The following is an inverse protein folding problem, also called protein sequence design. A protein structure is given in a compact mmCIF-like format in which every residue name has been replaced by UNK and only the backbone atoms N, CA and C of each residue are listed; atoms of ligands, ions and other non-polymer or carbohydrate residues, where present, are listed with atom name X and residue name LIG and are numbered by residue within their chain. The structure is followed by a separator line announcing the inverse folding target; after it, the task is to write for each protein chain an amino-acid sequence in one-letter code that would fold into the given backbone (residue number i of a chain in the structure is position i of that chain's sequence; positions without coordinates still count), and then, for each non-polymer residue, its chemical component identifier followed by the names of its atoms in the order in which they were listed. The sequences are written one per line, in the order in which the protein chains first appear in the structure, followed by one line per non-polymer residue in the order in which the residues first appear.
data_IF_708324817620
#
_entry.id   IF_708324817620
#
_cell.length_a   1.000
_cell.length_b   1.000
_cell.length_c   1.000
_cell.angle_alpha   90.00
_cell.angle_beta   90.00
_cell.angle_gamma   90.00
#
_symmetry.space_group_name_H-M   'P 1'
#
loop_
_entity.id
_entity.type
_entity.pdbx_description
1 polymer ?
#
# COMPACT_ATOMS: atom_id res chain seq x y z
N UNK A 1 -62.59 -11.44 12.62
CA UNK A 1 -61.34 -12.56 11.48
C UNK A 1 -60.06 -11.63 11.96
N UNK A 2 -59.20 -12.22 12.91
CA UNK A 2 -58.28 -11.32 13.44
C UNK A 2 -57.20 -12.16 12.48
N UNK A 3 -56.42 -11.13 12.79
CA UNK A 3 -54.78 -11.82 12.08
C UNK A 3 -54.01 -10.88 12.45
N UNK A 4 -53.19 -11.73 13.24
CA UNK A 4 -52.06 -11.94 14.66
C UNK A 4 -50.80 -11.00 13.73
N UNK A 5 -50.44 -10.16 14.24
CA UNK A 5 -49.29 -9.31 14.70
C UNK A 5 -48.28 -10.10 15.22
N UNK A 6 -47.65 -11.39 14.47
CA UNK A 6 -46.06 -11.43 15.04
C UNK A 6 -45.33 -11.90 14.18
N UNK A 7 -44.29 -11.54 14.26
CA UNK A 7 -42.75 -12.29 12.80
C UNK A 7 -42.50 -11.15 11.60
N UNK A 8 -41.83 -9.86 12.10
CA UNK A 8 -40.56 -9.75 11.51
C UNK A 8 -39.33 -9.35 12.57
N UNK A 9 -39.30 -9.97 13.36
CA UNK A 9 -38.02 -9.82 14.28
C UNK A 9 -36.54 -10.50 13.29
N UNK A 10 -35.78 -9.07 12.25
CA UNK A 10 -34.43 -9.17 12.49
C UNK A 10 -34.01 -7.74 12.30
N UNK A 11 -33.16 -7.65 13.41
CA UNK A 11 -32.40 -6.31 13.31
C UNK A 11 -31.64 -5.34 12.27
N UNK A 12 -32.23 -4.68 11.42
CA UNK A 12 -31.44 -3.87 10.95
C UNK A 12 -30.40 -2.78 11.11
N UNK A 13 -29.36 -3.71 11.97
CA UNK A 13 -28.07 -3.02 12.93
C UNK A 13 -27.84 -2.40 11.37
N UNK A 14 -28.20 -1.86 10.54
CA UNK A 14 -27.64 -0.47 10.22
C UNK A 14 -26.73 0.18 10.97
N UNK A 15 -25.37 -0.68 10.44
CA UNK A 15 -23.91 -0.44 10.90
C UNK A 15 -23.61 0.99 10.63
N UNK A 16 -24.15 2.18 11.87
CA UNK A 16 -23.95 3.21 11.62
C UNK A 16 -22.25 3.48 11.73
N UNK A 17 -21.54 2.47 12.00
CA UNK A 17 -20.00 2.75 12.14
C UNK A 17 -19.18 3.03 11.01
N UNK A 18 -20.04 2.36 9.46
CA UNK A 18 -19.61 2.25 8.33
C UNK A 18 -19.67 3.60 8.03
N UNK A 19 -20.77 4.35 8.40
CA UNK A 19 -21.25 5.80 7.86
C UNK A 19 -19.91 6.84 8.58
N UNK A 20 -19.20 6.64 9.40
CA UNK A 20 -18.25 7.72 10.45
C UNK A 20 -16.70 7.25 10.13
N UNK A 21 -16.38 6.36 9.01
CA UNK A 21 -14.90 6.33 8.73
C UNK A 21 -13.81 5.49 10.14
N UNK A 22 -14.81 5.09 10.48
CA UNK A 22 -14.28 4.12 11.74
C UNK A 22 -13.66 3.07 11.13
N UNK A 23 -14.15 2.48 9.99
CA UNK A 23 -14.01 1.13 9.84
C UNK A 23 -12.77 1.89 8.94
N UNK A 24 -12.49 2.62 8.43
CA UNK A 24 -11.39 2.71 7.18
C UNK A 24 -9.87 3.02 7.76
N UNK A 25 -9.77 3.61 8.66
CA UNK A 25 -8.64 3.53 9.77
C UNK A 25 -8.49 2.33 10.48
N UNK A 26 -9.15 1.12 10.82
CA UNK A 26 -9.16 -0.06 11.04
C UNK A 26 -8.89 -0.33 9.75
N UNK A 27 -9.47 -0.61 9.10
CA UNK A 27 -9.06 -1.33 7.78
C UNK A 27 -7.51 -1.31 7.30
N UNK A 28 -7.21 0.18 7.13
CA UNK A 28 -5.73 0.51 6.68
C UNK A 28 -4.40 -0.15 8.33
N UNK A 29 -4.90 -0.05 9.52
CA UNK A 29 -4.05 -0.85 10.48
C UNK A 29 -3.92 -2.40 10.41
N UNK A 30 -5.29 -3.05 9.66
CA UNK A 30 -4.90 -4.39 9.74
C UNK A 30 -4.40 -4.74 8.32
N UNK A 31 -4.64 -3.94 7.05
CA UNK A 31 -3.82 -3.91 5.83
C UNK A 31 -2.13 -4.02 6.04
N UNK A 32 -1.41 -2.83 7.13
CA UNK A 32 -0.57 -2.69 7.38
C UNK A 32 0.03 -3.77 8.09
N UNK A 33 -0.74 -4.29 9.17
CA UNK A 33 -0.24 -5.87 9.63
C UNK A 33 -0.08 -7.18 8.70
N UNK A 34 -1.07 -7.31 7.84
CA UNK A 34 -0.75 -8.10 6.53
C UNK A 34 0.50 -7.41 6.17
N UNK A 35 0.93 -6.44 5.55
CA UNK A 35 2.17 -6.21 4.65
C UNK A 35 3.52 -6.63 6.12
N UNK A 36 3.80 -6.02 7.06
CA UNK A 36 4.52 -6.77 8.49
C UNK A 36 4.62 -8.67 8.05
N UNK A 37 3.18 -8.84 8.10
CA UNK A 37 3.14 -10.14 8.33
C UNK A 37 3.70 -11.26 7.15
N UNK A 38 3.22 -10.51 6.47
CA UNK A 38 3.13 -11.40 4.70
C UNK A 38 5.17 -11.02 4.06
N UNK A 39 5.53 -9.97 4.56
CA UNK A 39 6.44 -9.45 3.70
C UNK A 39 7.83 -8.42 4.84
N UNK A 40 8.17 -9.75 5.62
CA UNK A 40 8.71 -9.29 6.91
C UNK A 40 10.46 -9.01 6.57
N UNK A 41 10.63 -9.11 5.48
CA UNK A 41 12.04 -8.16 4.48
C UNK A 41 11.78 -6.50 4.58
N UNK A 42 10.33 -6.03 4.56
CA UNK A 42 10.55 -4.71 4.80
C UNK A 42 10.05 -4.17 6.06
N UNK A 43 11.34 -3.13 6.42
CA UNK A 43 11.34 -2.25 7.23
C UNK A 43 10.16 -1.26 7.11
N UNK A 44 9.04 -1.22 8.13
CA UNK A 44 8.16 0.28 7.90
C UNK A 44 8.27 0.94 9.03
N UNK A 45 8.36 2.25 8.66
CA UNK A 45 8.32 3.63 9.04
C UNK A 45 7.50 4.44 9.32
N UNK A 46 6.87 4.96 10.08
CA UNK A 46 5.97 5.48 10.24
C UNK A 46 6.39 7.45 10.01
N UNK A 47 5.92 7.88 8.98
CA UNK A 47 6.00 9.04 8.89
C UNK A 47 5.68 10.15 9.33
N UNK A 48 3.75 10.07 9.53
CA UNK A 48 3.15 10.62 10.21
C UNK A 48 2.03 10.03 10.10
N UNK A 49 1.03 9.89 11.42
CA UNK A 49 1.39 10.42 12.72
C UNK A 49 2.94 9.33 12.82
N UNK A 50 3.11 9.84 14.48
CA UNK A 50 4.27 9.31 15.04
C UNK A 50 3.95 8.03 15.49
N UNK A 51 4.70 7.04 15.72
CA UNK A 51 4.72 5.83 16.56
C UNK A 51 3.83 5.68 17.63
N UNK A 52 4.15 6.97 18.32
CA UNK A 52 3.39 6.93 19.88
C UNK A 52 2.10 7.96 19.66
N UNK A 53 1.66 8.53 18.86
CA UNK A 53 0.57 8.89 18.21
C UNK A 53 -0.46 7.78 17.73
N UNK A 54 0.47 7.10 17.21
CA UNK A 54 -0.53 5.99 16.99
C UNK A 54 -1.18 5.16 17.36
N UNK A 55 -0.43 4.90 19.03
CA UNK A 55 -1.23 4.44 20.35
C UNK A 55 -2.20 5.57 20.60
N UNK A 56 -1.81 7.17 20.75
CA UNK A 56 -3.21 8.06 20.88
C UNK A 56 -4.07 8.09 19.91
N UNK A 57 -4.12 7.57 18.35
CA UNK A 57 -4.95 7.68 17.61
C UNK A 57 -6.03 6.72 18.06
N UNK A 58 -5.41 5.45 18.69
CA UNK A 58 -6.48 4.12 19.24
C UNK A 58 -7.46 4.95 20.14
N UNK A 59 -6.62 5.83 21.33
CA UNK A 59 -7.44 6.67 22.11
C UNK A 59 -8.51 7.54 21.62
N UNK A 60 -8.12 8.39 20.75
CA UNK A 60 -8.90 9.26 19.86
C UNK A 60 -9.96 8.84 19.24
N UNK A 61 -10.28 7.28 18.43
CA UNK A 61 -11.36 6.85 18.77
C UNK A 61 -12.24 7.16 19.43
N UNK A 62 -12.12 7.91 20.43
CA UNK A 62 -13.44 8.89 21.18
C UNK A 62 -14.07 9.99 20.98
N UNK A 63 -13.12 10.79 20.43
CA UNK A 63 -12.84 12.37 19.84
C UNK A 63 -13.66 12.94 18.74
N UNK A 64 -15.13 13.79 18.18
CA UNK A 64 -15.57 14.16 17.54
C UNK A 64 -14.84 14.91 16.67
N UNK A 65 -13.05 15.69 17.11
CA UNK A 65 -12.81 16.59 16.59
C UNK A 65 -11.83 16.06 15.46
N UNK A 66 -12.67 15.44 14.52
CA UNK A 66 -11.28 14.67 13.30
C UNK A 66 -10.60 15.89 12.24
N UNK A 67 -9.54 16.35 12.86
CA UNK A 67 -8.48 16.58 11.83
C UNK A 67 -7.17 15.71 12.00
N UNK A 68 -7.51 14.82 11.91
CA UNK A 68 -6.32 13.80 11.36
C UNK A 68 -5.96 13.68 10.23
N UNK A 69 -4.46 14.15 9.77
CA UNK A 69 -4.09 14.46 8.64
C UNK A 69 -3.71 12.44 8.10
N UNK A 70 -4.04 12.31 6.90
CA UNK A 70 -3.89 10.62 6.96
C UNK A 70 -2.67 10.17 7.14
N UNK A 71 -2.86 8.92 7.15
CA UNK A 71 -0.99 8.38 7.80
C UNK A 71 0.05 7.87 6.42
N UNK A 72 0.90 8.34 6.57
CA UNK A 72 2.17 8.57 5.77
C UNK A 72 2.89 7.43 6.27
N UNK A 73 3.29 6.30 5.60
CA UNK A 73 4.33 5.27 5.71
C UNK A 73 5.31 5.30 4.68
N UNK A 74 6.52 4.95 4.97
CA UNK A 74 7.97 4.55 3.92
C UNK A 74 8.25 2.88 4.32
N UNK A 75 7.88 2.36 3.78
CA UNK A 75 8.75 0.74 3.42
C UNK A 75 9.53 0.99 2.86
N UNK A 76 10.83 0.00 3.94
CA UNK A 76 12.29 0.21 3.40
C UNK A 76 12.81 -1.44 3.27
N UNK A 77 13.17 -1.99 2.03
CA UNK A 77 13.48 -3.23 1.46
C UNK A 77 14.93 -3.09 0.62
N UNK A 78 15.64 -3.97 1.38
CA UNK A 78 17.23 -4.42 0.36
C UNK A 78 16.84 -5.50 0.04
N UNK A 79 16.72 -5.47 -1.96
CA UNK A 79 16.53 -6.35 -2.81
C UNK A 79 18.26 -6.51 -3.21
N UNK A 80 18.47 -8.18 -3.47
CA UNK A 80 19.89 -8.68 -3.46
C UNK A 80 19.70 -9.22 -5.49
N UNK A 81 20.52 -8.72 -6.49
CA UNK A 81 19.98 -9.49 -7.68
C UNK A 81 21.63 -9.36 -8.24
N UNK A 82 22.05 -10.59 -8.48
CA UNK A 82 23.73 -10.51 -9.14
C UNK A 82 24.73 -10.24 -8.24
N UNK A 83 24.85 -10.83 -7.07
CA UNK A 83 25.56 -10.47 -6.23
C UNK A 83 25.42 -8.76 -5.74
N UNK A 84 24.88 -7.83 -6.19
CA UNK A 84 24.63 -6.37 -5.81
C UNK A 84 23.66 -6.38 -4.98
N UNK A 85 23.32 -5.49 -3.98
CA UNK A 85 22.57 -5.26 -2.83
C UNK A 85 22.22 -3.26 -3.81
N UNK A 86 20.58 -4.09 -3.51
CA UNK A 86 20.11 -2.71 -4.23
C UNK A 86 19.16 -2.16 -2.90
N UNK A 87 18.10 -0.90 -3.04
CA UNK A 87 17.41 -0.03 -1.86
C UNK A 87 15.89 0.07 -2.47
N UNK A 88 15.45 -0.65 -1.86
CA UNK A 88 13.42 -0.37 -2.50
C UNK A 88 12.87 0.79 -1.26
N UNK A 89 12.52 1.76 -1.73
CA UNK A 89 11.86 2.90 -0.72
C UNK A 89 10.47 2.59 -1.55
N UNK A 90 9.54 2.41 -1.09
CA UNK A 90 8.20 2.31 -0.81
C UNK A 90 7.48 3.58 -0.25
N UNK A 91 6.64 4.62 -0.34
CA UNK A 91 5.82 5.92 0.13
C UNK A 91 4.79 5.30 -0.29
N UNK A 92 3.84 5.24 1.03
CA UNK A 92 2.56 5.29 1.23
C UNK A 92 1.85 6.73 2.00
N UNK A 93 1.08 6.94 1.06
CA UNK A 93 0.16 7.84 1.87
C UNK A 93 -1.48 7.59 1.86
N UNK A 94 -2.03 7.06 3.04
CA UNK A 94 -3.65 6.54 2.87
C UNK A 94 -4.08 7.90 3.82
N UNK A 95 -5.35 8.25 3.22
CA UNK A 95 -6.18 9.33 3.22
C UNK A 95 -7.09 8.69 4.22
N UNK A 96 -7.56 9.45 5.02
CA UNK A 96 -8.34 9.56 6.38
C UNK A 96 -9.29 8.21 6.05
N UNK A 97 -10.51 8.46 4.63
CA UNK A 97 -11.34 7.59 3.93
C UNK A 97 -11.48 6.55 2.78
N UNK A 98 -9.88 5.85 2.85
CA UNK A 98 -9.18 4.54 2.47
C UNK A 98 -9.41 3.82 3.50
N UNK A 99 -10.15 2.68 3.15
CA UNK A 99 -10.02 2.03 1.40
C UNK A 99 -11.42 2.57 0.68
N UNK A 100 -12.48 3.30 1.42
CA UNK A 100 -14.22 3.02 1.27
C UNK A 100 -14.28 3.78 -0.04
N UNK A 101 -13.90 5.37 0.18
CA UNK A 101 -13.88 7.04 -0.54
C UNK A 101 -12.81 7.21 -1.44
N UNK A 102 -11.82 7.20 -0.88
CA UNK A 102 -10.40 7.75 -1.62
C UNK A 102 -9.52 6.64 -1.50
N UNK A 103 -7.93 6.42 -2.70
CA UNK A 103 -7.31 5.53 -3.10
C UNK A 103 -6.28 6.00 -2.43
N UNK A 104 -5.29 5.63 -2.08
CA UNK A 104 -4.14 5.97 -1.50
C UNK A 104 -3.10 6.06 -2.64
N UNK A 105 -1.95 7.15 -2.17
CA UNK A 105 -1.04 7.42 -3.05
C UNK A 105 0.04 6.51 -2.66
N UNK A 106 0.36 6.46 -3.58
CA UNK A 106 1.84 4.97 -3.39
C UNK A 106 2.90 5.89 -4.57
N UNK A 107 4.20 5.65 -4.10
CA UNK A 107 5.16 6.09 -4.99
C UNK A 107 6.44 5.31 -4.16
N UNK A 108 7.45 4.61 -5.45
CA UNK A 108 8.49 4.37 -5.08
C UNK A 108 9.92 4.49 -5.54
N UNK A 109 11.24 4.31 -5.26
CA UNK A 109 12.42 4.35 -5.27
C UNK A 109 13.31 3.57 -5.35
N UNK A 110 13.98 3.30 -6.43
CA UNK A 110 14.73 2.00 -6.96
C UNK A 110 15.98 2.11 -6.79
N UNK A 111 17.46 2.18 -6.14
CA UNK A 111 18.95 2.76 -6.80
C UNK A 111 19.21 1.59 -7.65
N UNK A 112 19.02 0.78 -7.64
CA UNK A 112 19.15 0.08 -9.08
C UNK A 112 18.45 0.10 -10.08
N UNK A 113 17.62 0.69 -10.64
CA UNK A 113 16.92 1.39 -11.51
C UNK A 113 17.15 2.61 -11.80
N UNK A 114 16.91 2.96 -13.31
CA UNK A 114 17.74 4.08 -13.83
C UNK A 114 15.97 5.26 -13.50
N UNK A 115 16.58 6.67 -13.73
CA UNK A 115 15.60 7.88 -13.21
C UNK A 115 14.21 7.63 -14.22
N UNK A 116 14.59 7.19 -15.44
CA UNK A 116 13.29 6.98 -16.33
C UNK A 116 12.57 5.94 -15.97
N UNK A 117 13.27 4.79 -15.77
CA UNK A 117 12.36 3.22 -15.56
C UNK A 117 12.06 3.37 -14.44
N UNK A 118 12.27 4.37 -13.26
CA UNK A 118 11.22 4.68 -11.93
C UNK A 118 10.16 5.47 -12.44
N UNK A 119 10.61 6.35 -12.99
CA UNK A 119 9.58 7.56 -13.16
C UNK A 119 7.76 6.75 -14.10
N UNK A 120 8.45 6.13 -15.46
CA UNK A 120 7.77 5.08 -16.27
C UNK A 120 6.55 4.10 -14.84
N UNK A 121 7.45 3.65 -13.94
CA UNK A 121 7.04 2.29 -13.20
C UNK A 121 6.01 3.57 -12.40
N UNK A 122 6.13 4.18 -11.60
CA UNK A 122 5.83 4.88 -10.85
C UNK A 122 4.04 5.86 -11.65
N UNK A 123 4.19 6.21 -12.98
CA UNK A 123 3.27 6.72 -13.79
C UNK A 123 2.18 5.00 -14.55
N UNK A 124 2.65 4.50 -14.16
CA UNK A 124 2.25 2.80 -14.01
C UNK A 124 1.27 2.17 -13.06
N UNK A 125 1.75 2.45 -11.79
CA UNK A 125 0.96 2.30 -10.77
C UNK A 125 -0.16 3.60 -10.50
N UNK A 126 0.21 4.51 -10.47
CA UNK A 126 -0.92 5.46 -10.58
C UNK A 126 -1.52 5.17 -10.97
N UNK A 127 -1.93 4.68 -12.28
CA UNK A 127 -2.62 4.25 -13.44
C UNK A 127 -3.54 2.93 -13.07
N UNK A 128 -2.68 2.31 -12.28
CA UNK A 128 -3.10 0.68 -11.74
C UNK A 128 -4.32 1.09 -10.31
N UNK A 129 -3.30 1.87 -9.74
CA UNK A 129 -4.68 2.38 -8.43
C UNK A 129 -6.03 3.06 -8.59
N UNK A 130 -5.57 4.09 -9.56
CA UNK A 130 -6.41 5.07 -9.89
C UNK A 130 -7.93 4.09 -10.84
N UNK A 131 -7.75 2.73 -11.16
CA UNK A 131 -9.24 1.30 -11.74
C UNK A 131 -9.13 1.32 -10.57
N UNK A 132 -8.83 0.80 -9.70
CA UNK A 132 -8.81 0.16 -8.58
C UNK A 132 -9.45 0.62 -7.35
N UNK A 133 -10.49 0.81 -6.81
CA UNK A 133 -11.68 1.19 -5.46
C UNK A 133 -12.27 -0.05 -4.86
N UNK A 134 -11.22 -0.92 -4.37
CA UNK A 134 -11.71 -1.81 -3.40
C UNK A 134 -11.76 -1.79 -1.65
N UNK A 135 -13.00 -1.67 -1.33
CA UNK A 135 -13.35 -2.09 0.01
C UNK A 135 -12.50 -2.74 1.01
N UNK A 136 -11.74 -3.84 0.23
CA UNK A 136 -10.90 -4.78 1.28
C UNK A 136 -9.33 -4.07 1.34
N UNK A 137 -9.08 -2.99 0.88
CA UNK A 137 -7.40 -2.84 0.79
C UNK A 137 -7.09 -3.07 -0.78
N UNK A 138 -5.51 -2.59 -0.96
CA UNK A 138 -5.14 -2.98 -1.88
C UNK A 138 -3.90 -3.00 -1.72
N UNK A 139 -3.26 -2.73 -0.83
CA UNK A 139 -1.75 -2.11 -0.36
C UNK A 139 -0.81 -3.20 -0.35
N UNK A 140 -1.49 -4.40 0.33
CA UNK A 140 -0.61 -5.87 0.14
C UNK A 140 -0.15 -5.63 -1.70
N UNK A 141 -1.11 -6.42 -2.17
CA UNK A 141 -1.30 -6.72 -3.34
C UNK A 141 -0.20 -5.60 -4.51
N UNK A 142 -0.60 -4.40 -3.80
CA UNK A 142 0.58 -3.53 -4.65
C UNK A 142 1.96 -3.10 -4.08
N UNK A 143 2.32 -4.05 -2.80
CA UNK A 143 3.17 -3.60 -2.68
C UNK A 143 4.14 -4.76 -3.25
N UNK A 144 3.73 -6.27 -3.30
CA UNK A 144 4.11 -7.57 -3.97
C UNK A 144 4.15 -7.32 -5.78
N UNK A 145 3.12 -6.17 -6.17
CA UNK A 145 3.19 -5.91 -7.38
C UNK A 145 4.41 -4.78 -7.42
N UNK A 146 4.83 -3.68 -6.49
CA UNK A 146 5.83 -3.28 -7.02
C UNK A 146 7.46 -4.00 -7.13
N UNK A 147 7.48 -4.74 -5.71
CA UNK A 147 8.80 -5.75 -5.64
C UNK A 147 8.95 -6.63 -6.99
N UNK A 148 7.75 -7.12 -7.35
CA UNK A 148 7.73 -7.98 -8.61
C UNK A 148 8.29 -6.95 -10.06
N UNK A 149 7.95 -6.05 -10.13
CA UNK A 149 8.31 -5.37 -11.59
C UNK A 149 9.65 -4.77 -11.24
N UNK A 150 10.00 -4.34 -10.05
CA UNK A 150 11.25 -3.67 -9.66
C UNK A 150 12.26 -5.06 -9.87
N UNK A 151 12.11 -6.00 -9.69
CA UNK A 151 12.86 -7.41 -9.29
C UNK A 151 13.26 -7.71 -11.09
N UNK A 152 11.75 -7.87 -11.73
CA UNK A 152 12.19 -7.69 -13.30
C UNK A 152 12.80 -7.05 -13.96
N UNK A 153 12.98 -5.85 -13.55
CA UNK A 153 14.06 -4.44 -14.18
C UNK A 153 14.63 -4.81 -13.53
N UNK A 154 15.68 -5.11 -12.58
CA UNK A 154 17.01 -5.44 -12.47
C UNK A 154 17.65 -6.63 -12.86
N UNK A 155 16.99 -8.04 -12.64
CA UNK A 155 16.99 -9.12 -13.53
C UNK A 155 17.22 -8.69 -15.48
N UNK A 156 17.16 -8.01 -15.75
CA UNK A 156 16.65 -7.82 -16.80
C UNK A 156 17.88 -6.60 -17.35
N UNK A 157 17.88 -5.57 -17.04
CA UNK A 157 18.95 -4.96 -16.82
C UNK A 157 20.47 -4.94 -17.66
N UNK A 158 20.79 -6.39 -17.40
CA UNK A 158 21.95 -7.32 -17.42
C UNK A 158 21.50 -7.77 -18.95
N UNK A 159 20.76 -8.18 -19.25
CA UNK A 159 20.56 -9.18 -20.32
C UNK A 159 21.26 -8.19 -21.38
N UNK A 160 20.55 -6.98 -21.74
CA UNK A 160 20.83 -5.66 -22.32
C UNK A 160 22.40 -5.22 -22.16
N UNK A 161 23.02 -5.76 -21.59
CA UNK A 161 24.72 -5.32 -21.28
C UNK A 161 25.22 -6.72 -22.41
N UNK A 162 24.92 -7.93 -21.99
CA UNK A 162 25.43 -9.08 -22.54
C UNK A 162 25.18 -9.36 -23.82
N UNK A 163 23.97 -9.19 -24.20
CA UNK A 163 23.52 -8.55 -25.76
C UNK A 163 24.52 -7.63 -26.43
N UNK A 164 25.26 -6.54 -25.99
CA UNK A 164 25.90 -5.89 -26.50
C UNK A 164 27.60 -6.11 -26.39
N UNK A 165 27.80 -6.83 -25.39
CA UNK A 165 29.39 -7.77 -25.13
C UNK A 165 29.94 -8.85 -26.37
N UNK A 166 28.56 -9.50 -26.51
CA UNK A 166 28.50 -10.55 -27.50
C UNK A 166 29.08 -9.78 -28.95
N UNK A 167 28.40 -8.74 -29.18
CA UNK A 167 28.39 -8.05 -30.70
C UNK A 167 29.86 -7.68 -30.95
N UNK A 168 30.60 -7.14 -29.83
CA UNK A 168 32.08 -6.40 -29.35
C UNK A 168 32.92 -7.75 -30.10
N UNK A 169 33.01 -8.65 -29.27
CA UNK A 169 34.24 -9.98 -29.55
C UNK A 169 34.27 -10.76 -30.81
N UNK A 170 33.44 -10.04 -31.78
CA UNK A 170 33.06 -10.86 -33.10
C UNK A 170 33.40 -9.87 -34.28
N UNK A 171 34.40 -8.63 -33.76
CA UNK A 171 34.89 -7.96 -35.13
C UNK A 171 36.51 -7.89 -34.72
#
# INVERSE_FOLDING_TARGET
MERSFSQFGHADHFNFDAALGLNDMQAQLEEIRDIESYLPHFKISYLNPSPIDICSLRESLSDENGNTNGLHLELESALRCDDQDFELVIHLELPNQYPSLETPHVSFICSGLSENVNTYLNKYLTKKLARELNPNGVLLETVIWIQSQVSHELQNRNKTLSTMNTIAILR
#
